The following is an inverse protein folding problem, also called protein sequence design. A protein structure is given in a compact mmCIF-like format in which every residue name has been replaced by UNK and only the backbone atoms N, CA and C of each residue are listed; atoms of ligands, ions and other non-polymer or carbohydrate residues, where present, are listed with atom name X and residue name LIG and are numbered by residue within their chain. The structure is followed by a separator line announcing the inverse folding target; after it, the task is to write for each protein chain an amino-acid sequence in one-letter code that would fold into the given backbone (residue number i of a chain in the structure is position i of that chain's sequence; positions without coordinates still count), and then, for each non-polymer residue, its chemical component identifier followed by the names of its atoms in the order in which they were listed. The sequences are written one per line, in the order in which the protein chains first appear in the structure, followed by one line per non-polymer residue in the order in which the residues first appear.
data_IF_778669441589
#
_entry.id   IF_778669441589
#
_cell.length_a   1.000
_cell.length_b   1.000
_cell.length_c   1.000
_cell.angle_alpha   90.00
_cell.angle_beta   90.00
_cell.angle_gamma   90.00
#
_symmetry.space_group_name_H-M   'P 1'
#
loop_
_entity.id
_entity.type
_entity.pdbx_description
1 polymer ?
#
# COMPACT_ATOMS: atom_id res chain seq x y z
N UNK A 1 -14.17 3.64 27.17
CA UNK A 1 -13.77 2.89 27.78
C UNK A 1 -12.19 2.26 27.03
N UNK A 2 -11.10 1.90 27.86
CA UNK A 2 -9.84 1.53 27.26
C UNK A 2 -10.22 0.41 26.42
N UNK A 3 -9.06 0.80 25.12
CA UNK A 3 -9.17 -0.23 24.06
C UNK A 3 -8.44 -1.50 24.06
N UNK A 4 -9.39 -2.64 24.26
CA UNK A 4 -9.02 -3.86 24.05
C UNK A 4 -8.23 -4.53 23.89
N UNK A 5 -7.20 -5.49 23.89
CA UNK A 5 -6.00 -6.16 23.50
C UNK A 5 -6.70 -6.66 22.13
N UNK A 6 -7.58 -7.77 22.45
CA UNK A 6 -8.54 -8.49 20.98
C UNK A 6 -9.82 -7.84 21.18
N UNK A 7 -10.58 -7.97 20.05
CA UNK A 7 -11.75 -8.53 19.65
C UNK A 7 -12.58 -9.41 18.70
N UNK A 8 -13.56 -9.86 19.67
CA UNK A 8 -13.91 -11.18 18.54
C UNK A 8 -14.73 -10.36 17.51
N UNK A 9 -14.06 -10.74 16.12
CA UNK A 9 -14.85 -10.45 14.78
C UNK A 9 -15.71 -11.35 13.96
N UNK A 10 -16.79 -11.48 13.69
CA UNK A 10 -17.74 -12.14 12.55
C UNK A 10 -17.36 -11.27 11.21
N UNK A 11 -16.23 -12.29 10.77
CA UNK A 11 -16.32 -12.37 8.85
C UNK A 11 -16.85 -12.75 8.15
N UNK A 12 -17.56 -12.12 7.10
CA UNK A 12 -18.10 -12.44 5.84
C UNK A 12 -17.58 -11.67 4.92
N UNK A 13 -17.44 -12.58 3.69
CA UNK A 13 -17.17 -12.42 2.57
C UNK A 13 -18.30 -11.50 1.66
N UNK A 14 -18.27 -10.28 1.02
CA UNK A 14 -18.77 -9.56 -0.14
C UNK A 14 -18.67 -9.77 -1.23
N UNK A 15 -19.30 -11.45 -1.63
CA UNK A 15 -19.02 -11.74 -3.33
C UNK A 15 -20.43 -11.08 -4.11
N UNK A 16 -20.55 -10.02 -4.51
CA UNK A 16 -21.88 -9.48 -5.42
C UNK A 16 -21.98 -10.78 -6.42
N UNK A 17 -23.27 -11.44 -6.18
CA UNK A 17 -24.11 -12.26 -7.36
C UNK A 17 -24.28 -13.26 -7.14
N UNK A 18 -23.96 -14.16 -6.42
CA UNK A 18 -24.64 -15.40 -6.29
C UNK A 18 -25.13 -15.45 -4.71
N UNK A 19 -26.52 -16.25 -4.80
CA UNK A 19 -27.04 -17.04 -3.43
C UNK A 19 -25.89 -17.89 -2.79
N UNK A 20 -24.50 -17.53 -2.31
CA UNK A 20 -23.32 -17.87 -1.49
C UNK A 20 -23.47 -17.63 -0.47
N UNK A 21 -24.08 -18.61 0.46
CA UNK A 21 -24.02 -18.99 2.06
C UNK A 21 -22.92 -19.03 2.06
N UNK A 22 -22.33 -17.72 3.07
CA UNK A 22 -21.17 -17.15 2.74
C UNK A 22 -20.26 -17.89 4.46
N UNK A 23 -19.34 -18.45 4.04
CA UNK A 23 -18.83 -18.92 5.89
C UNK A 23 -18.62 -17.67 6.88
N UNK A 24 -19.45 -17.75 7.68
CA UNK A 24 -19.37 -16.30 9.04
C UNK A 24 -17.97 -16.86 9.43
N UNK A 25 -17.02 -16.44 9.63
CA UNK A 25 -15.53 -17.04 10.13
C UNK A 25 -16.02 -15.98 11.61
N UNK A 26 -15.67 -16.76 12.76
CA UNK A 26 -15.68 -15.69 13.97
C UNK A 26 -14.18 -15.93 14.80
N UNK A 27 -13.51 -14.82 15.06
CA UNK A 27 -12.17 -15.17 15.26
C UNK A 27 -12.22 -13.67 16.01
N UNK A 28 -10.92 -14.09 16.84
CA UNK A 28 -9.88 -13.33 17.72
C UNK A 28 -8.99 -12.17 16.94
N UNK A 29 -9.50 -10.54 16.79
CA UNK A 29 -8.45 -10.30 16.23
C UNK A 29 -7.74 -9.20 17.11
N UNK A 30 -6.66 -8.87 16.79
CA UNK A 30 -6.11 -8.23 18.05
C UNK A 30 -6.46 -6.30 17.11
N UNK A 31 -6.63 -5.54 18.10
CA UNK A 31 -7.07 -4.47 17.88
C UNK A 31 -6.47 -3.66 17.29
N UNK A 32 -5.29 -3.69 17.21
CA UNK A 32 -4.40 -2.81 15.84
C UNK A 32 -4.06 -3.77 14.52
N UNK A 33 -4.65 -4.75 14.19
CA UNK A 33 -4.97 -5.04 13.28
C UNK A 33 -6.58 -5.06 12.89
N UNK A 34 -7.50 -4.63 13.59
CA UNK A 34 -8.85 -3.91 13.24
C UNK A 34 -8.44 -2.55 13.07
N UNK A 35 -7.63 -1.75 13.90
CA UNK A 35 -7.91 -0.41 13.24
C UNK A 35 -7.20 -0.18 12.02
N UNK A 36 -5.68 -1.09 11.60
CA UNK A 36 -5.10 -0.98 10.35
C UNK A 36 -6.60 -1.21 8.93
N UNK A 37 -7.05 -1.91 9.68
CA UNK A 37 -8.18 -2.25 8.46
C UNK A 37 -9.48 -1.05 8.09
N UNK A 38 -9.18 -0.08 9.54
CA UNK A 38 -10.08 0.96 9.21
C UNK A 38 -9.67 1.98 8.35
N UNK A 39 -8.09 2.85 9.37
CA UNK A 39 -6.75 2.71 8.35
C UNK A 39 -7.13 2.99 6.84
N UNK A 40 -7.47 1.76 6.05
CA UNK A 40 -7.30 1.87 4.96
C UNK A 40 -8.69 2.44 4.02
N UNK A 41 -9.28 3.13 4.91
CA UNK A 41 -10.60 3.88 4.51
C UNK A 41 -10.51 5.49 5.05
N UNK A 42 -10.34 5.45 6.36
CA UNK A 42 -10.71 6.58 7.02
C UNK A 42 -9.02 7.40 6.96
N UNK A 43 -8.33 6.74 7.03
CA UNK A 43 -6.54 7.51 7.62
C UNK A 43 -6.66 7.60 8.80
N UNK A 44 -5.66 8.12 9.73
CA UNK A 44 -5.92 8.84 10.81
C UNK A 44 -6.78 9.27 11.61
N UNK A 45 -7.95 9.50 10.97
CA UNK A 45 -9.31 10.67 11.29
C UNK A 45 -9.74 9.35 12.69
N UNK A 46 -9.59 10.14 14.00
CA UNK A 46 -9.81 9.76 15.12
C UNK A 46 -10.93 10.07 15.42
N UNK A 47 -12.03 10.50 14.67
CA UNK A 47 -13.53 10.86 15.07
C UNK A 47 -14.57 9.75 14.48
N UNK A 48 -13.97 9.57 12.76
CA UNK A 48 -14.34 8.63 12.48
C UNK A 48 -14.00 7.33 12.76
N UNK A 49 -12.81 6.63 13.12
CA UNK A 49 -12.68 5.96 13.81
C UNK A 49 -12.82 5.37 15.10
N UNK A 50 -13.13 6.33 15.70
CA UNK A 50 -14.58 6.43 17.10
C UNK A 50 -15.29 5.74 16.98
N UNK A 51 -16.23 6.39 15.55
CA UNK A 51 -17.18 6.10 14.89
C UNK A 51 -17.58 5.16 14.61
N UNK A 52 -16.57 4.21 13.57
CA UNK A 52 -16.20 2.67 13.42
C UNK A 52 -16.28 1.91 14.66
N UNK A 53 -15.70 1.87 15.42
CA UNK A 53 -15.60 1.48 16.51
C UNK A 53 -17.13 1.36 17.64
N UNK A 54 -17.92 2.41 17.64
CA UNK A 54 -18.73 2.76 18.28
C UNK A 54 -20.24 1.72 17.23
N UNK A 55 -20.40 1.78 16.27
CA UNK A 55 -20.90 0.94 15.28
C UNK A 55 -20.82 -0.12 15.22
N UNK A 56 -19.69 -0.70 15.41
CA UNK A 56 -19.50 -2.39 14.82
C UNK A 56 -19.46 -3.26 13.97
N UNK A 57 -19.26 -2.36 12.98
CA UNK A 57 -18.90 -2.57 11.17
C UNK A 57 -17.77 -2.14 10.46
N UNK A 58 -17.34 -2.56 9.57
CA UNK A 58 -16.51 -2.17 8.48
C UNK A 58 -16.17 -3.03 7.42
N UNK A 59 -16.59 -2.28 6.50
CA UNK A 59 -15.74 -2.90 4.94
C UNK A 59 -15.08 -2.40 4.36
N UNK A 60 -14.35 -3.82 4.16
CA UNK A 60 -12.70 -3.28 3.62
C UNK A 60 -12.33 -4.56 2.60
N UNK A 61 -11.83 -3.95 1.19
CA UNK A 61 -12.06 -4.94 0.52
C UNK A 61 -13.64 -5.52 0.19
N UNK A 62 -13.05 -7.01 -0.37
CA UNK A 62 -14.16 -7.69 -0.54
C UNK A 62 -14.53 -8.42 0.72
N UNK A 63 -14.45 -8.03 2.43
CA UNK A 63 -14.49 -8.37 3.10
C UNK A 63 -15.19 -7.91 3.92
N UNK A 64 -16.42 -8.29 4.85
CA UNK A 64 -17.45 -7.11 5.95
C UNK A 64 -16.83 -7.97 7.52
N UNK A 65 -16.21 -6.50 8.61
CA UNK A 65 -16.22 -7.18 9.71
C UNK A 65 -17.49 -6.73 10.41
N UNK A 66 -17.56 -7.29 11.57
CA UNK A 66 -18.68 -6.80 12.69
C UNK A 66 -17.79 -7.38 13.84
N UNK A 67 -18.47 -6.77 14.98
CA UNK A 67 -17.94 -7.07 16.21
C UNK A 67 -19.26 -6.21 17.75
N UNK A 68 -18.90 -6.26 18.84
CA UNK A 68 -19.73 -5.63 19.35
C UNK A 68 -19.33 -4.43 19.78
N UNK A 69 -20.39 -3.25 19.28
CA UNK A 69 -19.31 -2.00 19.19
C UNK A 69 -19.12 -1.26 20.59
N UNK A 70 -18.44 -0.67 21.00
CA UNK A 70 -17.94 -0.09 22.31
C UNK A 70 -17.85 1.38 22.06
N UNK A 71 -17.61 2.63 23.16
CA UNK A 71 -17.59 3.81 23.12
C UNK A 71 -16.20 3.77 23.53
N UNK A 72 -15.35 4.05 22.80
CA UNK A 72 -13.45 3.83 22.80
C UNK A 72 -13.21 5.18 23.38
N UNK A 73 -12.34 5.39 24.22
CA UNK A 73 -11.27 6.40 24.98
C UNK A 73 -10.33 6.89 23.66
N UNK A 74 -10.29 8.39 23.49
CA UNK A 74 -9.37 9.08 22.38
C UNK A 74 -7.74 8.93 22.45
N UNK A 75 -7.30 8.73 24.18
CA UNK A 75 -6.13 8.69 23.95
C UNK A 75 -5.57 7.47 23.81
N UNK A 76 -6.33 6.29 23.66
CA UNK A 76 -5.83 4.62 23.30
C UNK A 76 -5.91 4.79 22.26
N UNK A 77 -7.02 5.00 21.16
CA UNK A 77 -7.00 5.19 20.06
C UNK A 77 -5.64 5.52 19.48
N UNK A 78 -5.57 7.43 20.08
CA UNK A 78 -3.80 7.74 19.90
C UNK A 78 -2.84 6.88 19.72
N UNK A 79 -2.87 6.04 20.99
CA UNK A 79 -1.92 5.56 21.24
C UNK A 79 -1.28 4.22 20.18
N UNK A 80 -2.60 3.86 19.62
CA UNK A 80 -2.83 2.47 18.64
C UNK A 80 -2.03 3.40 17.20
N UNK A 81 -3.30 4.36 17.28
CA UNK A 81 -2.03 5.35 15.95
C UNK A 81 -0.89 6.11 15.66
N UNK A 82 -0.05 6.04 16.93
CA UNK A 82 0.94 6.26 17.38
C UNK A 82 2.15 5.25 16.44
N UNK A 83 1.67 3.58 16.53
CA UNK A 83 2.37 2.65 16.27
C UNK A 83 2.32 2.94 14.50
N UNK A 84 1.74 3.51 13.81
CA UNK A 84 1.58 3.37 12.54
C UNK A 84 2.53 4.79 11.72
N UNK A 85 2.93 4.17 10.59
CA UNK A 85 3.70 5.37 9.86
C UNK A 85 3.22 6.22 9.66
N UNK A 86 3.20 7.45 9.48
CA UNK A 86 2.61 9.01 8.56
C UNK A 86 3.43 8.76 7.68
N UNK A 87 2.23 9.61 6.91
CA UNK A 87 2.76 10.30 5.86
C UNK A 87 3.76 11.18 6.22
N UNK A 88 4.69 10.78 4.84
CA UNK A 88 5.96 11.91 4.93
C UNK A 88 6.37 12.60 3.51
N UNK A 89 5.42 14.03 3.11
CA UNK A 89 6.05 14.26 1.82
C UNK A 89 7.84 14.28 2.00
N UNK A 90 8.51 14.10 2.43
CA UNK A 90 10.08 14.95 2.19
C UNK A 90 10.39 13.32 2.04
N UNK A 91 9.97 12.22 2.23
CA UNK A 91 10.60 10.85 1.78
C UNK A 91 10.77 10.77 0.35
N UNK A 92 11.99 10.82 -0.24
CA UNK A 92 12.22 10.54 -1.93
C UNK A 92 11.67 9.40 -2.56
N UNK A 93 11.18 8.94 -3.80
CA UNK A 93 10.94 7.79 -4.65
C UNK A 93 12.33 7.26 -4.69
N UNK A 94 12.09 6.08 -4.12
CA UNK A 94 13.11 4.66 -4.25
C UNK A 94 12.61 3.83 -5.46
N UNK A 95 12.80 3.60 -6.69
CA UNK A 95 12.89 2.77 -7.29
C UNK A 95 12.71 1.47 -7.04
N UNK A 96 14.37 1.26 -6.04
CA UNK A 96 14.49 -0.66 -5.54
C UNK A 96 12.84 -0.75 -4.70
N UNK A 97 12.33 -0.12 -4.20
CA UNK A 97 11.52 -0.20 -3.27
C UNK A 97 10.57 -0.12 -3.90
N UNK A 98 10.28 -0.04 -5.36
CA UNK A 98 8.47 -0.23 -5.79
C UNK A 98 8.64 -1.45 -6.15
N UNK A 99 7.20 -1.88 -5.60
CA UNK A 99 6.66 -2.72 -6.04
C UNK A 99 5.57 -3.31 -6.77
N UNK A 100 4.36 -2.21 -6.98
CA UNK A 100 3.87 -1.98 -8.18
C UNK A 100 3.94 -0.03 -8.83
N UNK A 101 3.17 -0.74 -10.28
CA UNK A 101 2.60 0.80 -10.62
C UNK A 101 1.77 0.54 -11.51
N UNK A 102 1.08 1.45 -11.44
CA UNK A 102 -0.56 1.57 -11.89
C UNK A 102 -0.50 2.84 -13.34
N UNK A 103 -0.71 2.33 -14.59
CA UNK A 103 -0.86 3.29 -15.31
C UNK A 103 -1.94 4.03 -15.94
N UNK A 104 -2.46 5.07 -15.40
CA UNK A 104 -3.83 5.79 -15.61
C UNK A 104 -3.73 7.06 -16.72
N UNK A 105 -4.94 7.26 -17.37
CA UNK A 105 -5.49 8.38 -18.22
C UNK A 105 -5.98 7.68 -19.30
N UNK A 106 -5.77 5.94 -19.59
CA UNK A 106 -6.79 5.54 -20.24
C UNK A 106 -8.24 5.53 -19.39
N UNK A 107 -9.22 4.41 -20.63
CA UNK A 107 -10.33 3.53 -20.07
C UNK A 107 -10.14 3.04 -18.69
N UNK A 108 -9.00 2.69 -18.43
CA UNK A 108 -9.02 1.00 -17.91
C UNK A 108 -7.36 1.45 -17.19
N UNK A 109 -7.24 1.49 -15.95
CA UNK A 109 -5.97 1.49 -14.77
C UNK A 109 -5.11 0.01 -15.88
N UNK A 110 -4.39 0.30 -15.72
CA UNK A 110 -3.17 -1.06 -15.93
C UNK A 110 -2.29 -0.92 -14.95
N UNK A 111 -2.79 -2.02 -13.75
CA UNK A 111 -1.85 -2.69 -13.00
C UNK A 111 -0.57 -3.56 -13.38
N UNK A 112 0.44 -3.29 -12.86
CA UNK A 112 2.03 -3.58 -13.39
C UNK A 112 2.37 -4.36 -12.01
N UNK A 113 2.50 -5.22 -11.50
CA UNK A 113 2.89 -5.83 -10.29
C UNK A 113 4.51 -5.79 -10.33
N UNK A 114 5.85 -6.32 -9.70
CA UNK A 114 6.73 -5.90 -10.31
C UNK A 114 7.20 -6.77 -10.80
N UNK A 115 6.80 -8.41 -10.03
CA UNK A 115 7.06 -9.56 -10.11
C UNK A 115 6.28 -10.23 -11.55
N UNK A 116 5.40 -9.60 -12.59
CA UNK A 116 5.36 -9.91 -13.17
C UNK A 116 6.06 -9.46 -14.43
N UNK A 117 6.84 -8.15 -14.57
CA UNK A 117 7.44 -7.91 -15.68
C UNK A 117 9.18 -7.68 -15.25
N UNK A 118 9.68 -7.77 -13.60
CA UNK A 118 11.64 -7.60 -13.73
C UNK A 118 11.92 -8.68 -13.49
N UNK A 119 11.17 -10.00 -14.05
CA UNK A 119 11.84 -11.66 -14.52
C UNK A 119 12.34 -11.16 -16.03
N UNK A 120 14.10 -11.14 -15.47
CA UNK A 120 14.79 -11.23 -16.59
C UNK A 120 14.56 -13.04 -17.58
N UNK A 121 14.55 -12.66 -18.79
CA UNK A 121 15.28 -14.04 -19.55
C UNK A 121 16.34 -14.37 -19.86
N UNK A 122 16.99 -15.29 -19.93
CA UNK A 122 18.24 -15.92 -20.49
C UNK A 122 19.47 -14.55 -20.91
N UNK A 123 18.66 -14.37 -22.12
CA UNK A 123 19.24 -13.38 -23.05
C UNK A 123 18.80 -11.71 -22.82
N UNK A 124 18.07 -11.63 -21.64
CA UNK A 124 17.11 -9.49 -22.11
C UNK A 124 18.22 -9.05 -20.47
N UNK A 125 18.65 -8.22 -21.44
CA UNK A 125 19.63 -7.38 -20.50
C UNK A 125 18.80 -6.20 -19.83
N UNK A 126 17.87 -5.74 -20.27
CA UNK A 126 16.86 -4.56 -20.01
C UNK A 126 15.22 -5.25 -19.74
N UNK A 127 14.74 -5.75 -18.42
CA UNK A 127 13.08 -5.54 -18.48
C UNK A 127 12.19 -4.13 -18.33
N UNK A 128 10.84 -4.46 -18.92
CA UNK A 128 10.18 -3.71 -18.96
C UNK A 128 9.81 -2.96 -17.38
N UNK A 129 10.21 -3.36 -16.38
CA UNK A 129 10.27 -2.86 -15.21
C UNK A 129 11.13 -1.91 -14.77
N UNK A 130 12.18 -2.51 -15.00
CA UNK A 130 13.87 -1.34 -15.54
C UNK A 130 13.47 -0.13 -16.18
N UNK A 131 12.85 -0.38 -17.60
CA UNK A 131 12.96 0.58 -18.47
C UNK A 131 11.60 1.84 -17.93
N UNK A 132 10.58 1.05 -17.16
CA UNK A 132 9.51 1.86 -16.58
C UNK A 132 10.03 2.68 -15.37
N UNK A 133 11.01 2.43 -14.43
CA UNK A 133 11.93 2.78 -13.53
C UNK A 133 12.63 3.93 -14.16
N UNK A 134 12.99 3.75 -14.90
CA UNK A 134 14.28 5.01 -15.37
C UNK A 134 13.53 5.93 -16.33
N UNK A 135 12.17 5.74 -16.61
CA UNK A 135 11.52 7.05 -17.34
C UNK A 135 10.71 7.70 -15.97
N UNK A 136 10.69 7.27 -14.82
CA UNK A 136 9.68 7.64 -13.85
C UNK A 136 11.01 8.59 -12.77
N UNK A 137 12.18 7.95 -12.75
CA UNK A 137 13.47 8.22 -12.19
C UNK A 137 13.92 9.83 -12.87
N UNK A 138 14.13 9.54 -14.19
CA UNK A 138 14.34 11.24 -15.09
C UNK A 138 13.38 12.11 -14.81
N UNK A 139 12.21 11.74 -14.39
CA UNK A 139 11.29 12.97 -14.86
C UNK A 139 10.79 13.02 -13.19
N UNK A 140 10.91 12.66 -12.40
CA UNK A 140 10.91 12.97 -10.76
C UNK A 140 9.17 12.77 -10.43
N UNK A 141 8.91 11.39 -9.96
CA UNK A 141 7.51 11.45 -9.05
C UNK A 141 7.27 12.01 -7.50
N UNK A 142 6.12 12.50 -7.59
CA UNK A 142 5.96 13.80 -6.69
C UNK A 142 5.37 12.23 -5.43
N UNK A 143 5.46 13.17 -4.31
CA UNK A 143 4.39 12.51 -3.23
C UNK A 143 3.43 11.97 -3.02
N UNK A 144 2.62 11.47 -3.07
CA UNK A 144 0.81 11.34 -2.74
C UNK A 144 0.51 10.49 -1.86
N UNK A 145 0.85 10.76 -0.49
CA UNK A 145 0.51 9.70 0.52
C UNK A 145 0.81 8.63 0.88
N UNK A 146 0.04 7.57 2.05
CA UNK A 146 0.43 6.82 2.39
C UNK A 146 -0.60 6.04 2.50
N UNK A 147 -0.85 4.32 1.95
CA UNK A 147 -1.58 3.88 1.74
C UNK A 147 -1.54 2.85 2.77
N UNK A 148 -2.51 3.14 3.91
CA UNK A 148 -2.44 1.69 5.19
C UNK A 148 -2.98 0.51 4.71
N UNK A 149 -4.12 0.08 3.90
CA UNK A 149 -4.20 -1.05 3.07
C UNK A 149 -3.31 -1.45 2.69
N UNK A 150 -2.54 -1.37 1.30
CA UNK A 150 -0.90 -1.56 0.63
C UNK A 150 0.03 -1.12 1.57
N UNK A 151 0.45 -0.88 2.69
CA UNK A 151 1.18 -0.98 3.97
C UNK A 151 2.72 -0.12 2.95
N UNK A 152 2.49 1.03 2.01
CA UNK A 152 2.74 1.46 1.14
C UNK A 152 3.04 2.95 0.90
N UNK A 153 4.13 3.69 0.84
CA UNK A 153 3.68 4.80 0.00
C UNK A 153 3.43 5.29 -1.47
N UNK A 154 3.09 6.01 -1.79
CA UNK A 154 1.83 6.16 -2.87
C UNK A 154 2.55 7.26 -3.41
N UNK A 155 3.55 7.34 -4.63
CA UNK A 155 4.23 8.36 -4.91
C UNK A 155 2.89 8.62 -6.91
N UNK A 156 3.22 9.41 -8.03
CA UNK A 156 2.51 10.00 -8.76
C UNK A 156 3.55 10.35 -9.53
N UNK A 157 3.13 9.93 -10.97
CA UNK A 157 4.08 10.93 -12.14
C UNK A 157 3.36 10.90 -13.43
N UNK A 158 3.49 11.64 -14.07
CA UNK A 158 2.79 12.43 -15.23
C UNK A 158 3.94 12.04 -16.39
N UNK A 159 3.28 11.62 -17.23
CA UNK A 159 4.86 11.32 -18.46
C UNK A 159 3.86 12.28 -19.68
N UNK A 160 4.74 12.62 -19.86
CA UNK A 160 4.97 13.46 -21.59
C UNK A 160 4.86 12.40 -22.60
N UNK A 161 3.96 13.06 -24.11
CA UNK A 161 3.76 11.71 -25.09
C UNK A 161 4.49 11.21 -25.65
N UNK A 162 6.08 11.70 -25.39
CA UNK A 162 6.81 11.26 -26.13
C UNK A 162 7.65 10.20 -24.89
N UNK A 163 7.67 10.35 -23.05
CA UNK A 163 7.85 9.28 -22.75
C UNK A 163 6.30 7.91 -22.47
N UNK A 164 5.42 8.30 -23.08
CA UNK A 164 4.21 7.52 -23.12
C UNK A 164 4.21 6.67 -24.37
N UNK A 165 4.52 7.11 -25.28
CA UNK A 165 4.84 6.57 -26.47
C UNK A 165 6.04 5.54 -26.41
N UNK A 166 7.16 5.48 -26.19
CA UNK A 166 8.55 5.08 -25.21
C UNK A 166 8.15 3.81 -24.54
N UNK A 167 7.37 4.15 -23.75
CA UNK A 167 6.37 2.67 -22.97
C UNK A 167 5.61 1.64 -23.84
N UNK A 168 4.61 2.37 -24.69
CA UNK A 168 4.12 1.69 -25.39
C UNK A 168 4.76 1.12 -26.64
N UNK A 169 5.73 1.45 -27.24
CA UNK A 169 6.43 0.93 -27.87
C UNK A 169 7.16 -0.45 -27.41
N UNK A 170 8.03 0.09 -26.33
CA UNK A 170 8.59 -1.22 -25.23
C UNK A 170 7.39 -2.24 -24.69
N UNK A 171 6.26 -2.30 -25.52
CA UNK A 171 5.35 -2.90 -24.32
C UNK A 171 5.58 -4.49 -25.04
N UNK A 172 6.64 -5.33 -25.79
CA UNK A 172 6.99 -6.37 -26.26
C UNK A 172 8.08 -6.58 -25.03
N UNK A 173 8.46 -5.52 -24.37
CA UNK A 173 9.38 -5.75 -23.27
C UNK A 173 8.31 -7.09 -22.14
N UNK A 174 7.50 -6.98 -22.00
CA UNK A 174 6.25 -7.89 -21.07
C UNK A 174 6.20 -8.83 -21.89
N UNK A 175 6.22 -9.92 -20.95
CA UNK A 175 5.95 -11.54 -21.41
C UNK A 175 4.57 -12.16 -21.53
N UNK A 176 3.87 -11.61 -20.64
CA UNK A 176 2.23 -11.62 -20.87
C UNK A 176 1.35 -11.08 -21.79
N UNK A 177 0.89 -11.47 -23.18
CA UNK A 177 0.95 -11.20 -24.01
C UNK A 177 -0.35 -10.62 -24.24
N UNK A 178 -1.49 -10.28 -23.17
CA UNK A 178 -2.34 -9.64 -22.94
C UNK A 178 -2.19 -8.26 -22.19
N UNK A 179 -1.09 -8.20 -21.18
CA UNK A 179 -1.08 -7.25 -20.85
C UNK A 179 0.21 -6.16 -21.74
N UNK A 180 1.26 -6.86 -22.26
CA UNK A 180 1.32 -5.79 -23.30
C UNK A 180 0.50 -5.27 -24.09
N UNK A 181 -0.33 -6.47 -24.77
CA UNK A 181 -1.18 -5.42 -25.99
C UNK A 181 -2.08 -3.95 -24.88
N UNK A 182 -2.46 -3.77 -23.73
CA UNK A 182 -2.96 -3.52 -22.96
C UNK A 182 -2.12 -2.29 -22.86
N UNK A 183 -1.02 -1.86 -22.22
CA UNK A 183 0.45 -1.03 -22.17
C UNK A 183 0.06 -0.92 -24.03
N UNK A 184 0.58 -1.33 -24.91
CA UNK A 184 0.66 -0.87 -26.66
C UNK A 184 -0.54 0.04 -27.08
N UNK A 185 -1.90 -0.74 -26.50
CA UNK A 185 -2.93 0.20 -26.79
C UNK A 185 -3.79 1.65 -25.64
N UNK A 186 -3.64 1.37 -24.81
CA UNK A 186 -3.90 2.41 -23.89
C UNK A 186 -3.35 3.94 -23.49
N UNK A 187 -4.21 4.51 -23.99
CA UNK A 187 -3.45 5.97 -23.72
C UNK A 187 -3.88 6.87 -22.30
N UNK A 188 -2.99 6.29 -21.51
CA UNK A 188 -2.70 6.18 -20.11
C UNK A 188 -1.10 7.49 -20.31
N UNK A 189 -1.57 8.39 -19.21
CA UNK A 189 -0.87 9.78 -19.19
C UNK A 189 0.29 10.07 -18.26
N UNK A 190 -0.15 8.90 -16.94
CA UNK A 190 0.64 8.77 -15.62
C UNK A 190 1.02 7.60 -15.02
N UNK A 191 1.57 7.76 -14.14
CA UNK A 191 1.74 6.22 -13.52
C UNK A 191 1.46 6.72 -11.68
N UNK A 192 0.22 6.14 -10.67
CA UNK A 192 0.96 5.58 -9.63
C UNK A 192 1.72 4.71 -9.07
N UNK A 193 2.17 4.84 -8.53
CA UNK A 193 3.94 4.08 -7.65
C UNK A 193 3.29 3.47 -6.26
N UNK A 194 3.89 2.45 -6.26
CA UNK A 194 3.59 1.89 -4.27
C UNK A 194 4.67 1.58 -3.84
N UNK A 195 5.45 2.30 -3.31
CA UNK A 195 7.06 1.53 -2.76
C UNK A 195 6.66 1.36 -1.07
N UNK A 196 7.41 0.42 -1.19
CA UNK A 196 7.27 -0.36 0.19
C UNK A 196 8.32 0.05 1.55
N UNK A 197 7.99 0.63 2.63
CA UNK A 197 9.43 1.05 3.70
C UNK A 197 9.20 -0.38 4.02
N UNK A 198 11.14 -0.13 4.33
CA UNK A 198 11.61 -1.06 5.09
C UNK A 198 10.94 -0.90 6.12
N UNK A 199 10.42 -2.42 6.45
CA UNK A 199 10.11 -2.66 8.28
C UNK A 199 11.89 -3.09 8.78
N UNK A 200 12.57 -1.86 9.31
CA UNK A 200 13.35 -2.25 10.33
C UNK A 200 12.57 -2.63 11.16
N UNK A 201 12.68 -4.37 11.43
CA UNK A 201 11.82 -4.92 12.53
C UNK A 201 12.52 -3.65 14.09
N UNK A 202 11.50 -3.50 14.67
CA UNK A 202 11.37 -2.23 15.66
C UNK A 202 12.55 -2.51 16.81
N UNK A 203 13.01 -3.66 16.83
CA UNK A 203 14.62 -3.93 17.79
C UNK A 203 15.72 -3.58 17.05
N UNK A 204 15.87 -3.32 15.81
CA UNK A 204 17.15 -2.63 15.44
C UNK A 204 17.45 -0.58 15.96
N UNK A 205 16.05 0.03 16.10
CA UNK A 205 16.26 1.39 16.62
C UNK A 205 16.86 0.94 17.96
N UNK A 206 16.95 0.59 18.97
CA UNK A 206 17.48 0.34 20.33
C UNK A 206 19.07 0.12 20.47
N UNK A 207 19.35 -0.64 19.43
CA UNK A 207 21.17 -0.93 19.50
C UNK A 207 21.70 0.33 19.27
N UNK A 208 21.23 1.50 18.44
CA UNK A 208 22.24 2.11 17.80
C UNK A 208 22.45 3.52 18.85
N UNK A 209 21.12 3.21 19.81
CA UNK A 209 21.13 4.61 20.69
C UNK A 209 21.95 3.83 21.73
N UNK A 210 22.17 2.75 21.97
CA UNK A 210 23.11 2.34 23.44
C UNK A 210 24.82 2.53 22.75
N UNK A 211 24.97 2.31 21.91
CA UNK A 211 26.34 2.27 21.72
C UNK A 211 26.91 3.67 21.38
N UNK A 212 26.39 4.58 21.26
CA UNK A 212 26.68 5.96 21.02
C UNK A 212 26.94 7.22 22.52
N UNK A 213 27.76 6.39 23.21
CA UNK A 213 28.20 7.43 24.61
C UNK A 213 29.84 7.59 24.42
N UNK A 214 30.39 8.76 25.06
CA UNK A 214 31.46 9.34 24.36
C UNK A 214 32.83 8.94 25.06
N UNK A 215 34.26 8.85 25.09
CA UNK A 215 35.43 8.75 25.67
C UNK A 215 35.72 9.05 27.02
N UNK A 216 36.65 9.03 27.39
CA UNK A 216 37.73 8.77 28.59
C UNK A 216 37.31 8.14 29.57
N UNK A 217 38.50 7.82 30.70
CA UNK A 217 40.03 7.94 30.68
C UNK A 217 40.31 6.95 31.41
N UNK A 218 41.80 6.65 31.28
CA UNK A 218 42.90 6.57 31.79
C UNK A 218 43.46 5.38 31.41
#
# INVERSE_FOLDING_TARGET
MALPQTIRVKLSSEAAEAISLTPVVVQELPIRELIEHMLGVTGKDEARIRELLLRGTLVSGASRFRWVGWESDLEGIRGVLATFPDPDPSRPFAAERCVRATLRGGRKAIEIPREAVARKGLFRRVTFWDLLMEVIGAGGATYAGYSYRQRADRYMREFTIAEAAKLRENSGLVRFSTLSEQIRSAAFSSAELWVARAFLPVCLVLFSLLAGGPFGLS
#
